data_IF_012244350112
#
_entry.id   IF_012244350112
#
_cell.length_a   1.000
_cell.length_b   1.000
_cell.length_c   1.000
_cell.angle_alpha   90.00
_cell.angle_beta   90.00
_cell.angle_gamma   90.00
#
_symmetry.space_group_name_H-M   'P 1'
#
loop_
_entity.id
_entity.type
_entity.pdbx_description
1 polymer ?
#
# COMPACT_ATOMS: atom_id res chain seq x y z
N UNK A 1 11.70 24.21 10.56
CA UNK A 1 11.23 22.72 10.61
C UNK A 1 10.00 22.49 12.00
N UNK A 2 8.99 22.45 11.19
CA UNK A 2 8.17 21.88 11.80
C UNK A 2 8.43 20.40 13.26
N UNK A 3 7.71 20.50 14.63
CA UNK A 3 8.14 19.44 15.54
C UNK A 3 7.26 18.26 14.66
N UNK A 4 8.56 16.68 14.86
CA UNK A 4 7.98 15.95 14.11
C UNK A 4 6.77 15.27 14.83
N UNK A 5 5.50 14.74 14.10
CA UNK A 5 4.12 14.24 14.86
C UNK A 5 4.48 12.83 15.82
N UNK A 6 5.52 12.16 15.25
CA UNK A 6 5.81 10.94 16.22
C UNK A 6 7.41 11.33 16.11
N UNK A 7 7.55 9.96 17.28
CA UNK A 7 9.07 9.52 17.08
C UNK A 7 9.38 8.96 15.80
N UNK A 8 10.80 9.57 15.21
CA UNK A 8 11.06 9.27 13.70
C UNK A 8 11.45 7.52 13.85
N UNK A 9 11.89 7.06 14.82
CA UNK A 9 13.09 5.93 14.99
C UNK A 9 11.51 4.82 14.95
N UNK A 10 10.77 4.95 16.18
CA UNK A 10 10.31 4.19 16.40
C UNK A 10 9.02 3.80 15.22
N UNK A 11 8.57 4.95 14.82
CA UNK A 11 7.40 4.84 13.91
C UNK A 11 7.94 4.68 12.56
N UNK A 12 9.23 4.82 12.23
CA UNK A 12 10.06 4.43 10.48
C UNK A 12 9.91 3.05 11.03
N UNK A 13 10.35 2.54 12.23
CA UNK A 13 10.59 0.80 12.41
C UNK A 13 9.19 -0.10 11.84
N UNK A 14 8.38 0.78 13.04
CA UNK A 14 7.00 0.07 13.07
C UNK A 14 5.99 0.31 11.46
N UNK A 15 5.88 0.61 11.09
CA UNK A 15 5.22 1.33 10.23
C UNK A 15 5.85 0.58 8.78
N UNK A 16 7.24 1.19 8.75
CA UNK A 16 7.79 0.70 7.53
C UNK A 16 8.01 -1.19 7.77
N UNK A 17 8.41 -1.15 8.98
CA UNK A 17 8.64 -3.15 9.06
C UNK A 17 7.39 -3.34 9.33
N UNK A 18 6.58 -3.59 10.36
CA UNK A 18 5.27 -4.17 9.97
C UNK A 18 4.16 -4.01 9.45
N UNK A 19 4.21 -2.61 9.06
CA UNK A 19 3.06 -2.66 8.33
C UNK A 19 3.77 -2.49 6.54
N UNK A 20 4.92 -2.55 6.29
CA UNK A 20 5.37 -3.24 4.63
C UNK A 20 5.34 -4.74 4.42
N UNK A 21 5.43 -5.45 5.83
CA UNK A 21 5.69 -7.00 5.94
C UNK A 21 3.96 -7.34 5.56
N UNK A 22 3.29 -6.76 6.49
CA UNK A 22 1.89 -7.13 6.42
C UNK A 22 1.26 -7.00 4.90
N UNK A 23 1.22 -5.60 4.76
CA UNK A 23 0.30 -5.29 3.29
C UNK A 23 1.48 -5.91 1.88
N UNK A 24 2.71 -6.27 2.35
CA UNK A 24 3.51 -7.34 1.10
C UNK A 24 3.28 -8.58 0.98
N UNK A 25 3.18 -8.93 2.54
CA UNK A 25 2.37 -10.36 2.46
C UNK A 25 1.45 -10.71 1.75
N UNK A 26 -0.03 -10.10 2.07
CA UNK A 26 -1.02 -9.78 2.04
C UNK A 26 -1.02 -9.83 0.59
N UNK A 27 -0.10 -8.43 -0.52
CA UNK A 27 -0.29 -8.19 -2.01
C UNK A 27 0.40 -9.92 -2.14
N UNK A 28 1.34 -10.63 -2.14
CA UNK A 28 1.67 -11.83 -2.31
C UNK A 28 0.70 -12.40 -2.44
N UNK A 29 0.02 -13.01 -1.19
CA UNK A 29 -1.13 -13.81 -1.38
C UNK A 29 -2.48 -13.57 -2.12
N UNK A 30 -2.82 -12.47 -2.47
CA UNK A 30 -3.57 -11.60 -3.29
C UNK A 30 -3.31 -12.28 -4.71
N UNK A 31 -1.91 -11.46 -5.04
CA UNK A 31 -1.37 -11.98 -6.69
C UNK A 31 -1.34 -13.59 -6.87
N UNK A 32 -1.09 -14.24 -5.57
CA UNK A 32 -1.46 -15.62 -6.12
C UNK A 32 -2.84 -16.19 -6.54
N UNK A 33 -3.41 -15.78 -5.29
CA UNK A 33 -4.72 -16.00 -5.80
C UNK A 33 -5.51 -15.93 -7.07
N UNK A 34 -4.91 -14.44 -7.36
CA UNK A 34 -5.28 -14.01 -8.11
C UNK A 34 -4.73 -15.13 -9.55
N UNK A 35 -3.87 -15.28 -9.44
CA UNK A 35 -3.29 -15.77 -10.89
C UNK A 35 -3.62 -17.54 -10.68
N UNK A 36 -4.24 -18.13 -9.87
CA UNK A 36 -4.98 -19.63 -9.86
C UNK A 36 -6.55 -19.30 -9.43
N UNK A 37 -7.10 -18.24 -9.32
CA UNK A 37 -8.76 -18.18 -9.02
C UNK A 37 -9.33 -17.46 -10.54
N UNK A 38 -8.59 -16.22 -10.72
CA UNK A 38 -8.91 -15.82 -12.13
C UNK A 38 -9.23 -16.54 -12.97
N UNK A 39 -8.31 -17.04 -13.84
CA UNK A 39 -8.59 -18.03 -14.89
C UNK A 39 -9.94 -18.85 -14.53
N UNK A 40 -10.37 -19.67 -13.77
CA UNK A 40 -11.68 -20.38 -13.24
C UNK A 40 -12.81 -19.48 -12.70
N UNK A 41 -12.75 -18.12 -13.12
CA UNK A 41 -13.69 -17.30 -12.75
C UNK A 41 -14.11 -17.07 -11.29
N UNK A 42 -13.48 -17.81 -10.42
CA UNK A 42 -13.99 -17.68 -8.87
C UNK A 42 -13.65 -17.02 -8.29
N UNK A 43 -14.33 -16.18 -7.39
CA UNK A 43 -13.98 -15.31 -6.53
C UNK A 43 -13.47 -13.82 -6.66
N UNK A 44 -14.04 -13.36 -7.98
CA UNK A 44 -13.89 -12.68 -9.17
C UNK A 44 -14.00 -10.77 -8.40
N UNK A 45 -15.25 -11.05 -7.29
CA UNK A 45 -15.98 -9.75 -6.87
C UNK A 45 -15.19 -9.61 -5.51
N UNK A 46 -14.58 -10.66 -4.82
CA UNK A 46 -13.52 -10.31 -3.67
C UNK A 46 -12.03 -10.45 -4.40
N UNK A 47 -11.46 -10.47 -5.20
CA UNK A 47 -9.99 -10.12 -5.51
C UNK A 47 -10.00 -9.04 -5.91
N UNK A 48 -11.33 -8.30 -6.63
CA UNK A 48 -10.92 -7.00 -7.41
C UNK A 48 -11.58 -5.88 -6.16
N UNK A 49 -12.47 -6.41 -5.34
CA UNK A 49 -12.40 -5.52 -4.30
C UNK A 49 -11.38 -5.80 -3.23
N UNK A 50 -10.87 -6.50 -3.18
CA UNK A 50 -9.18 -6.34 -1.97
C UNK A 50 -8.44 -5.69 -2.85
N UNK A 51 -8.72 -5.75 -4.39
CA UNK A 51 -7.27 -4.58 -5.00
C UNK A 51 -8.00 -3.42 -5.08
N UNK A 52 -8.87 -3.04 -4.85
CA UNK A 52 -9.66 -1.83 -4.41
C UNK A 52 -8.97 -0.99 -3.63
N UNK A 53 -9.27 -2.07 -2.55
CA UNK A 53 -8.79 -1.63 -0.96
C UNK A 53 -8.05 -1.14 -0.83
N UNK A 54 -7.14 -2.03 -0.76
CA UNK A 54 -5.10 -2.02 -1.16
C UNK A 54 -4.87 -0.40 -1.93
N UNK A 55 -5.17 -0.38 -2.70
CA UNK A 55 -5.42 0.79 -3.74
C UNK A 55 -5.95 1.82 -2.74
N UNK A 56 -7.16 1.98 -2.48
CA UNK A 56 -7.41 2.88 -1.28
C UNK A 56 -6.73 3.47 -0.25
N UNK A 57 -6.37 1.85 0.81
CA UNK A 57 -4.99 2.60 1.50
C UNK A 57 -4.02 3.09 0.72
N UNK A 58 -3.37 2.46 -0.15
CA UNK A 58 -1.81 3.21 -0.68
C UNK A 58 -2.12 4.31 -0.95
N UNK A 59 -3.33 5.26 -1.88
CA UNK A 59 -3.96 6.23 -1.83
C UNK A 59 -3.63 7.11 -0.53
N UNK A 60 -4.42 7.09 0.24
CA UNK A 60 -4.22 7.67 1.72
C UNK A 60 -3.31 7.60 2.15
N UNK A 61 -2.34 6.69 2.45
CA UNK A 61 -0.62 6.86 3.01
C UNK A 61 -0.28 7.76 1.82
N UNK A 62 0.13 7.85 0.24
CA UNK A 62 0.70 8.61 -0.31
C UNK A 62 -0.03 10.08 -0.15
N UNK A 63 -1.19 10.50 0.11
CA UNK A 63 -1.53 11.64 0.36
C UNK A 63 -0.56 12.32 1.60
N UNK A 64 -0.88 11.39 2.69
CA UNK A 64 -0.45 11.72 4.28
C UNK A 64 1.02 11.62 4.12
N UNK A 65 1.55 10.70 3.55
CA UNK A 65 3.08 11.06 3.29
C UNK A 65 3.70 12.29 2.34
N UNK A 66 3.36 12.70 1.54
CA UNK A 66 3.43 13.91 0.68
C UNK A 66 3.35 14.92 1.34
N UNK A 67 1.98 15.03 2.29
CA UNK A 67 1.97 16.44 3.41
C UNK A 67 2.59 16.21 4.53
N UNK A 68 3.49 15.15 4.86
CA UNK A 68 4.28 14.84 5.99
C UNK A 68 5.72 15.64 5.37
N UNK A 69 6.03 15.32 4.07
CA UNK A 69 7.11 15.74 2.88
C UNK A 69 7.26 17.26 2.83
N UNK A 70 5.73 17.29 2.69
CA UNK A 70 5.85 19.13 2.40
C UNK A 70 5.88 20.09 3.43
N UNK A 71 5.21 19.46 4.61
CA UNK A 71 5.66 20.05 5.96
C UNK A 71 6.81 19.92 6.68
N UNK A 72 7.77 19.33 6.07
CA UNK A 72 9.15 19.20 6.61
C UNK A 72 9.51 17.90 7.60
N UNK A 73 8.65 16.58 7.43
CA UNK A 73 8.62 16.07 8.73
C UNK A 73 10.09 15.08 8.38
N UNK A 74 10.81 14.30 9.38
CA UNK A 74 11.70 13.80 9.31
C UNK A 74 11.41 12.47 8.48
N UNK A 75 12.42 11.71 7.77
CA UNK A 75 12.61 10.81 7.13
C UNK A 75 11.70 9.69 7.44
N UNK A 76 12.07 9.04 8.54
CA UNK A 76 11.05 8.31 9.29
C UNK A 76 10.06 8.04 9.01
N UNK A 77 9.30 9.44 8.70
CA UNK A 77 7.92 9.64 9.28
C UNK A 77 7.32 9.41 7.80
N UNK A 78 7.71 10.56 6.95
CA UNK A 78 7.43 10.87 5.64
C UNK A 78 7.77 9.26 4.45
N UNK A 79 8.28 8.98 4.60
CA UNK A 79 9.46 8.31 3.46
C UNK A 79 8.85 6.79 3.83
N UNK A 80 7.95 5.99 4.93
CA UNK A 80 7.73 4.75 5.13
C UNK A 80 6.12 4.82 4.31
N UNK A 81 5.53 6.31 4.32
CA UNK A 81 3.91 6.51 4.02
C UNK A 81 4.35 6.53 2.23
N UNK A 82 4.95 7.35 1.95
CA UNK A 82 5.59 7.51 0.24
C UNK A 82 5.48 6.64 -0.24
N UNK A 83 6.13 5.34 0.91
CA UNK A 83 6.75 4.27 0.05
C UNK A 83 5.77 2.76 -0.22
N UNK A 84 5.06 3.07 1.16
CA UNK A 84 4.03 1.96 1.05
C UNK A 84 2.95 2.48 0.07
N UNK A 85 2.84 3.14 0.45
CA UNK A 85 1.63 4.14 -0.24
C UNK A 85 2.11 4.51 -2.06
N UNK A 86 2.79 4.69 -2.66
CA UNK A 86 3.04 4.55 -4.14
C UNK A 86 3.11 3.17 -4.32
N UNK A 87 4.06 1.87 -3.67
CA UNK A 87 3.85 0.52 -3.74
C UNK A 87 2.27 0.65 -4.09
N UNK A 88 1.53 0.51 -3.54
CA UNK A 88 -0.12 -0.24 -3.41
C UNK A 88 -0.95 0.46 -4.47
N UNK A 89 -0.34 1.89 -4.67
CA UNK A 89 -1.23 2.52 -5.48
C UNK A 89 -0.64 2.43 -6.59
N UNK A 90 0.54 2.07 -7.28
CA UNK A 90 0.92 1.62 -8.86
C UNK A 90 0.59 0.68 -8.99
N UNK A 91 0.97 -0.45 -7.99
CA UNK A 91 1.27 -1.76 -8.47
C UNK A 91 -0.36 -2.42 -8.23
N UNK A 92 -0.91 -2.28 -7.22
CA UNK A 92 -1.89 -3.00 -7.48
C UNK A 92 -3.28 -1.85 -8.05
N UNK A 93 -2.83 -0.65 -8.24
CA UNK A 93 -4.05 0.36 -9.11
C UNK A 93 -3.85 -0.14 -10.70
N UNK A 94 -2.28 -0.01 -10.84
CA UNK A 94 -2.07 -0.68 -12.43
C UNK A 94 -2.27 -2.25 -12.82
N UNK A 95 -2.35 -3.02 -11.46
CA UNK A 95 -2.40 -4.27 -12.24
C UNK A 95 -3.96 -4.93 -12.01
N UNK A 96 -4.67 -3.81 -11.26
CA UNK A 96 -6.01 -3.95 -11.67
C UNK A 96 -6.97 -3.99 -12.63
N UNK A 97 -7.23 -3.47 -13.84
CA UNK A 97 -7.43 -3.59 -15.06
C UNK A 97 -6.97 -4.47 -15.52
N UNK A 98 -5.80 -5.04 -15.46
CA UNK A 98 -4.89 -6.63 -15.48
C UNK A 98 -5.80 -7.39 -15.47
N UNK A 99 -6.33 -7.74 -13.66
CA UNK A 99 -6.89 -8.54 -13.28
C UNK A 99 -8.21 -8.85 -14.00
N UNK A 100 -9.20 -7.53 -13.89
CA UNK A 100 -10.26 -7.55 -14.48
C UNK A 100 -10.31 -7.70 -15.97
N UNK A 101 -9.77 -7.85 -16.62
CA UNK A 101 -9.45 -8.44 -18.34
C UNK A 101 -9.48 -9.97 -17.82
N UNK A 102 -8.66 -10.81 -16.75
CA UNK A 102 -8.34 -12.09 -16.95
C UNK A 102 -9.63 -12.58 -16.77
#
# INVERSE_FOLDING_TARGET
MTQPWFDPIHFGALYGGLGGGILGGLGGVLGAATGVLAPKGKGRSFILGAFTVMMLIGVGNLVVGLFALFEGQPYGIWYPLVLIGGILTIVLGGLRPVVRKR
#
